data_IF_615816840020
#
_entry.id   IF_615816840020
#
_cell.length_a   1.000
_cell.length_b   1.000
_cell.length_c   1.000
_cell.angle_alpha   90.00
_cell.angle_beta   90.00
_cell.angle_gamma   90.00
#
_symmetry.space_group_name_H-M   'P 1'
#
loop_
_entity.id
_entity.type
_entity.pdbx_description
1 polymer ?
#
# COMPACT_ATOMS: atom_id res chain seq x y z
N UNK A 1 1.67 13.95 -8.11
CA UNK A 1 0.64 13.95 -7.29
C UNK A 1 1.38 15.30 -6.21
N UNK A 2 -0.08 15.95 -5.24
CA UNK A 2 1.39 16.63 -3.99
C UNK A 2 1.41 15.99 -3.56
N UNK A 3 2.26 15.72 -2.11
CA UNK A 3 2.40 14.99 -1.11
C UNK A 3 1.17 15.12 -0.13
N UNK A 4 0.31 13.91 0.09
CA UNK A 4 -0.27 14.04 1.19
C UNK A 4 -0.04 14.93 2.63
N UNK A 5 -1.58 14.98 3.17
CA UNK A 5 -1.69 15.55 4.42
C UNK A 5 -0.40 14.69 5.69
N UNK A 6 0.37 15.73 6.40
CA UNK A 6 1.60 14.81 7.17
C UNK A 6 0.40 14.64 8.20
N UNK A 7 0.80 13.52 9.26
CA UNK A 7 0.00 13.46 10.15
C UNK A 7 0.85 13.05 11.04
N UNK A 8 2.32 12.54 11.06
CA UNK A 8 2.95 12.62 12.04
C UNK A 8 3.62 13.93 12.66
N UNK A 9 4.04 14.14 14.12
CA UNK A 9 4.79 15.20 14.40
C UNK A 9 6.58 15.37 13.65
N UNK A 10 6.48 16.36 13.40
CA UNK A 10 8.11 16.85 12.71
C UNK A 10 9.08 16.65 13.07
N UNK A 11 9.62 16.33 14.48
CA UNK A 11 10.61 15.77 14.55
C UNK A 11 10.99 14.23 14.12
N UNK A 12 9.49 13.68 14.36
CA UNK A 12 9.50 12.41 14.21
C UNK A 12 9.66 11.89 12.28
N UNK A 13 9.02 12.45 11.79
CA UNK A 13 8.94 12.85 10.23
C UNK A 13 10.06 12.96 9.64
N UNK A 14 11.23 13.71 10.19
CA UNK A 14 12.65 14.33 10.19
C UNK A 14 13.28 13.26 10.53
N UNK A 15 13.17 12.61 11.11
CA UNK A 15 13.86 11.45 11.44
C UNK A 15 14.00 10.07 11.04
N UNK A 16 12.74 9.54 10.11
CA UNK A 16 12.76 9.01 9.05
C UNK A 16 13.40 9.22 7.54
N UNK A 17 13.17 10.59 7.10
CA UNK A 17 13.95 11.31 6.43
C UNK A 17 15.50 11.42 6.07
N UNK A 18 15.81 11.56 7.19
CA UNK A 18 17.67 11.49 7.51
C UNK A 18 17.58 10.21 7.53
N UNK A 19 17.29 9.03 8.00
CA UNK A 19 17.53 8.07 7.29
C UNK A 19 17.09 7.28 6.18
N UNK A 20 16.82 8.28 5.45
CA UNK A 20 16.50 7.30 4.62
C UNK A 20 14.94 6.21 4.16
N UNK A 21 14.42 6.35 5.34
CA UNK A 21 13.72 4.80 5.31
C UNK A 21 12.35 5.43 5.00
N UNK A 22 11.71 5.43 3.39
CA UNK A 22 10.74 6.16 3.12
C UNK A 22 9.79 5.34 2.95
N UNK A 23 9.23 3.80 2.89
CA UNK A 23 8.54 2.93 3.23
C UNK A 23 7.86 3.21 4.89
N UNK A 24 8.67 3.02 5.87
CA UNK A 24 8.50 3.15 6.73
C UNK A 24 8.00 4.64 7.01
N UNK A 25 8.39 5.64 7.00
CA UNK A 25 7.95 6.89 6.88
C UNK A 25 5.98 6.90 6.06
N UNK A 26 6.11 5.99 5.31
CA UNK A 26 4.59 6.62 4.20
C UNK A 26 3.47 5.21 5.33
N UNK A 27 4.47 4.55 6.19
CA UNK A 27 3.35 3.18 6.78
C UNK A 27 3.04 4.26 8.15
N UNK A 28 3.79 4.74 8.68
CA UNK A 28 3.66 5.64 10.20
C UNK A 28 3.12 6.52 9.89
N UNK A 29 3.26 7.78 8.79
CA UNK A 29 1.84 8.62 8.62
C UNK A 29 0.58 7.81 8.11
N UNK A 30 0.38 7.16 7.30
CA UNK A 30 -1.01 6.26 7.18
C UNK A 30 -1.32 5.79 8.37
N UNK A 31 -0.82 5.57 9.22
CA UNK A 31 -1.01 5.22 10.95
C UNK A 31 -1.89 5.93 11.75
N UNK A 32 -0.72 7.07 11.57
CA UNK A 32 -1.67 8.24 12.29
C UNK A 32 -2.49 9.24 11.29
N UNK A 33 -2.82 9.03 10.18
CA UNK A 33 -3.67 9.77 8.93
C UNK A 33 -4.90 8.39 9.68
N UNK A 34 -4.85 6.97 10.02
CA UNK A 34 -6.18 6.79 10.31
C UNK A 34 -6.36 6.41 11.62
N UNK A 35 -5.57 6.82 12.70
CA UNK A 35 -5.80 7.50 14.13
C UNK A 35 -6.72 8.18 14.33
N UNK A 36 -6.21 9.66 13.37
CA UNK A 36 -7.32 10.56 13.16
C UNK A 36 -8.24 10.69 12.33
N UNK A 37 -8.99 8.79 11.66
CA UNK A 37 -10.59 8.99 11.32
C UNK A 37 -10.26 9.41 9.57
N UNK A 38 -9.05 10.07 9.31
CA UNK A 38 -8.79 10.51 7.57
C UNK A 38 -7.86 9.13 7.09
N UNK A 39 -8.83 8.43 6.94
CA UNK A 39 -9.09 7.28 6.02
C UNK A 39 -7.89 7.69 4.38
N UNK A 40 -8.69 8.29 3.62
CA UNK A 40 -8.60 9.11 2.69
C UNK A 40 -6.55 9.44 2.37
N UNK A 41 -6.49 9.99 3.01
CA UNK A 41 -5.10 10.06 3.43
C UNK A 41 -4.15 9.37 3.86
N UNK A 42 -4.77 8.39 4.89
CA UNK A 42 -3.89 6.70 5.05
C UNK A 42 -4.17 6.25 3.59
N UNK A 43 -4.79 5.77 2.82
CA UNK A 43 -4.59 5.45 2.15
C UNK A 43 -3.79 5.91 0.70
N UNK A 44 -3.88 7.44 0.91
CA UNK A 44 -2.48 8.54 -0.06
C UNK A 44 -1.84 7.94 0.36
N UNK A 45 -0.65 7.87 1.53
CA UNK A 45 0.04 7.40 1.88
C UNK A 45 0.90 6.37 1.64
N UNK A 46 0.02 4.78 1.70
CA UNK A 46 0.11 3.92 1.12
C UNK A 46 0.53 3.35 -0.36
N UNK A 47 -0.13 4.69 -0.93
CA UNK A 47 -0.25 4.24 -2.68
C UNK A 47 1.11 5.30 -2.73
N UNK A 48 2.17 5.33 -1.72
CA UNK A 48 3.09 6.17 -2.55
C UNK A 48 4.75 5.19 -2.14
N UNK A 49 4.31 4.02 -1.49
CA UNK A 49 4.28 2.91 -1.00
C UNK A 49 4.60 1.59 -1.82
N UNK A 50 5.69 0.52 -2.05
CA UNK A 50 4.78 -0.88 -2.36
C UNK A 50 4.40 -1.58 -0.88
N UNK A 51 3.10 -1.96 -1.46
CA UNK A 51 2.09 -2.96 -0.37
C UNK A 51 2.68 -4.24 -1.33
N UNK A 52 3.03 -5.39 0.06
CA UNK A 52 3.12 -6.93 0.44
C UNK A 52 1.85 -7.22 -1.27
N UNK A 53 1.91 -8.52 -1.82
CA UNK A 53 1.62 -8.92 -2.37
C UNK A 53 0.22 -9.69 -1.81
N UNK A 54 0.62 -10.36 -0.85
CA UNK A 54 -0.36 -10.57 -0.81
C UNK A 54 -1.52 -9.63 0.24
N UNK A 55 -0.89 -8.15 0.72
CA UNK A 55 -2.08 -7.70 1.33
C UNK A 55 -2.79 -6.84 0.49
N UNK A 56 -2.67 -6.47 -1.01
CA UNK A 56 -2.49 -6.57 -1.93
C UNK A 56 -3.95 -7.48 -3.21
N UNK A 57 -3.60 -8.90 -2.45
CA UNK A 57 -4.64 -9.93 -2.68
C UNK A 57 -5.73 -9.83 -1.84
N UNK A 58 -5.54 -9.59 -0.56
CA UNK A 58 -6.45 -9.25 0.82
C UNK A 58 -7.56 -8.43 0.18
N UNK A 59 -7.01 -7.02 0.14
CA UNK A 59 -7.79 -6.00 -0.24
C UNK A 59 -8.55 -6.56 -1.71
N UNK A 60 -7.95 -6.85 -2.77
CA UNK A 60 -8.83 -7.45 -3.69
C UNK A 60 -9.81 -8.44 -3.47
N UNK A 61 -10.23 -9.30 -2.58
CA UNK A 61 -10.97 -10.30 -2.03
C UNK A 61 -11.99 -9.84 -1.20
N UNK A 62 -11.61 -8.69 -0.23
CA UNK A 62 -12.56 -7.55 0.75
C UNK A 62 -13.67 -6.47 0.17
N UNK A 63 -12.78 -5.78 -1.28
CA UNK A 63 -12.67 -4.34 -1.35
C UNK A 63 -13.26 -4.54 -2.84
N UNK A 64 -12.57 -5.39 -3.70
CA UNK A 64 -12.73 -5.58 -5.20
C UNK A 64 -11.35 -4.84 -5.94
N UNK A 65 -10.98 -4.95 -6.76
CA UNK A 65 -9.98 -4.72 -8.09
C UNK A 65 -10.27 -2.71 -8.41
N UNK A 66 -11.17 -2.44 -8.17
CA UNK A 66 -11.21 -1.24 -8.58
C UNK A 66 -11.22 -0.11 -6.94
N UNK A 67 -11.23 -0.81 -5.81
CA UNK A 67 -10.67 -0.49 -4.76
C UNK A 67 -9.24 0.08 -5.30
N UNK A 68 -8.42 -0.64 -5.23
CA UNK A 68 -6.73 -0.62 -5.26
C UNK A 68 -7.02 -0.17 -6.70
N UNK A 69 -7.19 0.05 -7.62
CA UNK A 69 -7.27 0.92 -8.76
C UNK A 69 -7.73 2.86 -8.45
N UNK A 70 -8.76 2.66 -7.82
CA UNK A 70 -9.60 4.09 -7.31
C UNK A 70 -7.97 4.58 -6.50
N UNK A 71 -7.40 4.13 -5.40
CA UNK A 71 -6.80 4.58 -4.00
C UNK A 71 -5.37 4.27 -4.97
N UNK A 72 -4.89 4.38 -6.19
CA UNK A 72 -3.70 4.01 -6.97
C UNK A 72 -2.58 3.37 -5.84
N UNK A 73 -3.02 2.42 -5.69
CA UNK A 73 -2.29 1.32 -5.26
C UNK A 73 -1.18 0.79 -6.07
N UNK A 74 0.24 0.96 -5.64
CA UNK A 74 1.04 0.22 -6.61
C UNK A 74 1.30 -1.38 -6.94
N UNK A 75 1.21 -1.69 -7.77
CA UNK A 75 0.64 -3.49 -8.17
C UNK A 75 2.06 -4.58 -8.38
N UNK A 76 3.21 -3.48 -8.56
CA UNK A 76 4.01 -4.44 -9.37
C UNK A 76 4.58 -5.81 -8.46
N UNK A 77 4.63 -5.56 -6.95
CA UNK A 77 4.84 -6.97 -6.26
C UNK A 77 3.92 -8.04 -6.55
N UNK A 78 2.67 -7.33 -6.77
CA UNK A 78 1.43 -8.49 -6.88
C UNK A 78 1.27 -8.99 -8.22
N UNK A 79 1.87 -8.17 -9.53
CA UNK A 79 1.75 -8.38 -11.14
C UNK A 79 3.10 -9.93 -10.85
N UNK A 80 4.19 -9.71 -9.81
CA UNK A 80 5.47 -10.67 -9.81
C UNK A 80 4.75 -12.18 -9.45
N UNK A 81 4.00 -11.79 -8.25
CA UNK A 81 3.66 -12.95 -7.77
C UNK A 81 2.76 -13.73 -8.01
N UNK A 82 1.90 -12.98 -8.50
CA UNK A 82 0.20 -13.69 -9.34
C UNK A 82 0.20 -13.60 -10.82
N UNK A 83 1.37 -13.05 -11.43
CA UNK A 83 1.10 -12.52 -12.71
C UNK A 83 0.28 -11.32 -13.51
N UNK A 84 1.08 -10.88 -14.15
CA UNK A 84 -0.10 -9.74 -14.60
C UNK A 84 -1.44 -10.02 -14.93
N UNK A 85 -2.64 -9.24 -14.94
CA UNK A 85 -3.83 -9.60 -14.97
C UNK A 85 -4.29 -10.15 -13.72
N UNK A 86 -3.48 -10.48 -12.78
CA UNK A 86 -4.13 -10.69 -11.01
C UNK A 86 -5.25 -9.76 -10.64
N UNK A 87 -5.79 -8.86 -11.12
CA UNK A 87 -7.22 -8.21 -10.74
C UNK A 87 -7.94 -8.25 -11.13
N UNK A 88 -7.94 -9.49 -12.34
CA UNK A 88 -9.52 -9.81 -13.42
C UNK A 88 -9.54 -11.43 -12.48
N UNK A 89 -8.35 -12.06 -12.09
CA UNK A 89 -8.95 -13.72 -11.89
C UNK A 89 -9.93 -13.73 -10.55
N UNK A 90 -10.69 -14.48 -11.05
CA UNK A 90 -11.80 -14.70 -10.14
C UNK A 90 -11.10 -15.81 -8.86
N UNK A 91 -10.13 -16.31 -9.29
CA UNK A 91 -9.72 -17.46 -8.02
C UNK A 91 -7.89 -17.68 -8.67
N UNK A 92 -7.46 -17.36 -6.99
CA UNK A 92 -5.76 -17.81 -7.31
C UNK A 92 -5.38 -19.28 -6.90
N UNK A 93 -4.97 -19.99 -7.57
CA UNK A 93 -3.64 -20.98 -6.48
C UNK A 93 -2.44 -20.70 -6.85
N UNK A 94 -1.65 -20.16 -5.73
CA UNK A 94 -0.41 -19.90 -5.10
C UNK A 94 0.55 -21.00 -6.33
N UNK A 95 1.46 -20.16 -6.95
CA UNK A 95 2.34 -21.22 -7.86
C UNK A 95 2.77 -21.95 -7.09
N UNK A 96 2.76 -23.33 -6.99
CA UNK A 96 3.49 -24.22 -6.44
C UNK A 96 4.91 -24.21 -6.32
N UNK A 97 5.52 -23.69 -5.13
CA UNK A 97 7.16 -23.97 -4.83
C UNK A 97 7.27 -25.40 -5.13
N UNK A 98 7.42 -25.38 -6.69
CA UNK A 98 7.88 -27.09 -6.72
C UNK A 98 9.55 -26.71 -6.47
N UNK A 99 9.86 -27.02 -5.80
CA UNK A 99 11.65 -27.15 -5.18
C UNK A 99 11.81 -28.37 -5.59
#
# INVERSE_FOLDING_TARGET
MSEPKSYLPAEEREAFLREGRMDALYIAESLRAGEEGDEDTAWAWLAQGQMPAEVLLALKWNLGPDFIRKKGLKTELADEAYGKGWMEKEKYTEKSLQG
#
